data_IF_593783778357
#
_entry.id   IF_593783778357
#
_cell.length_a   1.000
_cell.length_b   1.000
_cell.length_c   1.000
_cell.angle_alpha   90.00
_cell.angle_beta   90.00
_cell.angle_gamma   90.00
#
_symmetry.space_group_name_H-M   'P 1'
#
loop_
_entity.id
_entity.type
_entity.pdbx_description
1 polymer ?
#
# COMPACT_ATOMS: atom_id res chain seq x y z
N UNK A 1 -23.69 -8.02 1.43
CA UNK A 1 -22.80 -6.87 2.23
C UNK A 1 -21.69 -6.54 1.12
N UNK A 2 -21.94 -5.52 0.80
CA UNK A 2 -21.47 -4.73 -1.02
C UNK A 2 -19.66 -4.57 -0.03
N UNK A 3 -18.25 -4.74 -0.89
CA UNK A 3 -17.62 -4.08 -0.64
C UNK A 3 -17.36 -2.54 -0.27
N UNK A 4 -18.47 -2.09 -0.48
CA UNK A 4 -18.65 -0.04 -0.11
C UNK A 4 -18.27 0.29 1.24
N UNK A 5 -18.84 -0.90 2.36
CA UNK A 5 -18.23 -0.37 3.67
C UNK A 5 -16.94 -0.21 4.48
N UNK A 6 -16.29 -0.71 4.20
CA UNK A 6 -15.00 -0.35 4.32
C UNK A 6 -14.25 0.33 3.34
N UNK A 7 -13.64 1.55 4.01
CA UNK A 7 -12.93 2.23 3.16
C UNK A 7 -11.65 1.48 3.02
N UNK A 8 -11.28 1.37 4.33
CA UNK A 8 -9.81 0.14 4.52
C UNK A 8 -9.10 -0.54 3.50
N UNK A 9 -10.69 -1.49 2.84
CA UNK A 9 -10.45 -1.91 1.72
C UNK A 9 -9.88 -1.99 0.70
N UNK A 10 -11.00 -0.63 0.46
CA UNK A 10 -10.54 0.15 -0.82
C UNK A 10 -8.84 0.54 -1.27
N UNK A 11 -8.77 0.96 0.26
CA UNK A 11 -7.87 1.54 0.08
C UNK A 11 -6.03 0.22 -0.31
N UNK A 12 -6.20 -0.19 0.45
CA UNK A 12 -5.66 -1.67 0.34
C UNK A 12 -5.50 -2.16 -1.06
N UNK A 13 -6.41 -1.81 -1.79
CA UNK A 13 -6.62 -3.23 -3.39
C UNK A 13 -6.07 -2.12 -4.61
N UNK A 14 -5.57 -1.02 -3.76
CA UNK A 14 -4.78 -0.21 -5.12
C UNK A 14 -3.52 -1.29 -5.21
N UNK A 15 -2.82 -0.72 -3.93
CA UNK A 15 -1.55 -1.39 -4.06
C UNK A 15 -1.75 -2.86 -4.58
N UNK A 16 -2.27 -3.52 -4.30
CA UNK A 16 -2.92 -4.93 -4.11
C UNK A 16 -2.81 -5.83 -6.63
N UNK A 17 -3.35 -4.35 -6.69
CA UNK A 17 -3.62 -4.71 -8.09
C UNK A 17 -2.09 -4.18 -8.73
N UNK A 18 -1.41 -3.52 -8.23
CA UNK A 18 -0.01 -2.89 -8.80
C UNK A 18 0.73 -4.24 -8.29
N UNK A 19 0.35 -4.65 -7.25
CA UNK A 19 1.51 -5.82 -7.05
C UNK A 19 1.41 -7.02 -8.25
N UNK A 20 0.12 -7.51 -8.29
CA UNK A 20 -0.66 -8.26 -9.37
C UNK A 20 0.02 -7.88 -11.29
N UNK A 21 -0.54 -6.58 -11.31
CA UNK A 21 0.36 -6.22 -12.50
C UNK A 21 1.91 -6.28 -12.83
N UNK A 22 2.23 -5.94 -11.54
CA UNK A 22 3.96 -6.20 -11.78
C UNK A 22 4.17 -7.88 -11.68
N UNK A 23 4.11 -8.35 -11.47
CA UNK A 23 3.81 -9.97 -11.82
C UNK A 23 3.95 -10.70 -13.03
N UNK A 24 2.43 -10.32 -13.97
CA UNK A 24 2.26 -10.45 -15.12
C UNK A 24 2.25 -9.71 -16.07
N UNK A 25 2.52 -8.31 -16.18
CA UNK A 25 2.85 -7.42 -17.36
C UNK A 25 4.29 -7.84 -17.77
N UNK A 26 5.28 -8.46 -17.35
CA UNK A 26 6.69 -8.56 -17.49
C UNK A 26 6.77 -10.35 -18.05
N UNK A 27 5.71 -10.51 -17.95
CA UNK A 27 5.77 -12.48 -18.13
C UNK A 27 6.04 -12.55 -19.79
N UNK A 28 5.10 -12.36 -20.53
CA UNK A 28 5.39 -11.79 -22.14
C UNK A 28 6.34 -11.10 -22.48
N UNK A 29 7.59 -10.54 -22.15
CA UNK A 29 8.86 -10.09 -22.64
C UNK A 29 9.55 -10.90 -21.86
N UNK A 30 9.33 -11.56 -21.04
CA UNK A 30 10.51 -13.00 -20.25
C UNK A 30 10.34 -14.24 -21.87
N UNK A 31 8.95 -14.51 -22.00
CA UNK A 31 8.78 -15.69 -23.12
C UNK A 31 9.01 -14.87 -24.33
N UNK A 32 9.00 -13.68 -24.97
CA UNK A 32 9.21 -12.97 -26.32
C UNK A 32 10.31 -12.86 -26.60
N UNK A 33 10.97 -11.53 -25.88
CA UNK A 33 11.92 -11.04 -25.56
C UNK A 33 13.12 -11.52 -25.12
N UNK A 34 13.37 -12.61 -25.06
CA UNK A 34 14.27 -12.86 -24.15
C UNK A 34 14.66 -11.70 -22.38
N UNK A 35 13.56 -11.35 -22.40
CA UNK A 35 14.31 -10.44 -20.81
C UNK A 35 14.54 -11.20 -19.71
N UNK A 36 15.28 -10.22 -18.71
CA UNK A 36 15.73 -11.52 -17.48
C UNK A 36 15.05 -11.51 -16.48
N UNK A 37 14.01 -12.13 -16.15
CA UNK A 37 13.21 -11.70 -15.55
C UNK A 37 13.35 -11.53 -13.83
N UNK A 38 13.90 -12.96 -13.85
CA UNK A 38 14.21 -13.22 -12.19
C UNK A 38 15.48 -12.27 -11.91
N UNK A 39 16.18 -11.71 -12.52
CA UNK A 39 17.53 -10.65 -12.33
C UNK A 39 17.21 -9.77 -11.78
N UNK A 40 15.71 -8.82 -12.72
CA UNK A 40 15.50 -7.63 -12.49
C UNK A 40 14.10 -7.49 -11.74
N UNK A 41 13.32 -8.34 -12.05
CA UNK A 41 12.10 -8.37 -11.25
C UNK A 41 12.01 -8.06 -9.32
N UNK A 42 12.81 -9.10 -9.19
CA UNK A 42 12.89 -8.80 -7.63
C UNK A 42 13.46 -7.36 -7.21
N UNK A 43 14.28 -7.10 -7.91
CA UNK A 43 14.93 -5.41 -7.61
C UNK A 43 13.76 -4.46 -7.48
N UNK A 44 12.90 -4.71 -8.59
CA UNK A 44 12.11 -3.84 -8.94
C UNK A 44 10.58 -3.99 -7.42
N UNK A 45 10.69 -5.26 -7.32
CA UNK A 45 9.23 -5.84 -6.23
C UNK A 45 10.13 -5.27 -5.28
N UNK A 46 11.34 -5.45 -4.59
CA UNK A 46 12.15 -4.52 -3.22
C UNK A 46 11.62 -2.67 -3.37
N UNK A 47 12.24 -2.32 -3.98
CA UNK A 47 12.24 -1.01 -4.69
C UNK A 47 10.52 -0.60 -4.34
N UNK A 48 9.61 -1.43 -4.84
CA UNK A 48 8.27 -0.73 -4.92
C UNK A 48 7.33 -1.13 -3.30
N UNK A 49 7.80 -2.41 -3.01
CA UNK A 49 7.73 -2.59 -1.89
C UNK A 49 8.18 -1.34 -0.58
N UNK A 50 9.33 -1.10 -0.63
CA UNK A 50 9.44 -0.02 0.17
C UNK A 50 8.79 1.33 -0.33
N UNK A 51 8.57 1.48 -1.74
CA UNK A 51 7.94 2.61 -1.68
C UNK A 51 6.49 2.58 -1.49
N UNK A 52 5.33 1.18 -1.47
CA UNK A 52 4.20 1.25 -1.07
C UNK A 52 4.06 1.38 0.68
N UNK A 53 5.43 1.22 1.51
CA UNK A 53 5.29 1.39 3.19
C UNK A 53 5.39 2.96 3.11
N UNK A 54 6.27 3.73 2.55
CA UNK A 54 6.90 5.27 2.25
C UNK A 54 4.98 5.88 2.24
N UNK A 55 4.47 5.62 1.27
CA UNK A 55 3.59 6.06 0.81
C UNK A 55 2.18 6.05 1.44
N UNK A 56 2.23 4.34 2.12
CA UNK A 56 1.52 4.59 2.69
C UNK A 56 1.26 5.30 4.06
N UNK A 57 2.77 5.33 4.80
CA UNK A 57 2.86 6.00 5.97
C UNK A 57 1.85 7.98 5.60
N UNK A 58 3.12 8.22 4.48
CA UNK A 58 2.91 9.60 3.92
C UNK A 58 1.07 10.17 3.73
N UNK A 59 0.13 8.81 3.36
CA UNK A 59 -1.06 9.02 2.97
C UNK A 59 -1.63 8.69 4.39
N UNK A 60 -0.86 8.46 5.33
CA UNK A 60 -1.60 8.81 7.01
C UNK A 60 -1.28 9.71 7.51
N UNK A 61 -0.31 10.45 7.11
CA UNK A 61 0.29 11.71 7.51
C UNK A 61 -0.28 13.12 7.14
N UNK A 62 -1.13 12.81 5.64
CA UNK A 62 -1.52 13.24 5.35
C UNK A 62 -3.13 13.08 5.39
N UNK A 63 -3.43 13.46 6.46
CA UNK A 63 -4.83 13.70 7.26
C UNK A 63 -6.41 14.33 6.60
N UNK A 64 -6.22 14.47 5.17
CA UNK A 64 -6.79 15.05 3.95
C UNK A 64 -7.78 15.19 4.44
N UNK A 65 -8.38 13.94 5.31
CA UNK A 65 -10.20 14.32 5.47
C UNK A 65 -10.24 14.84 7.31
N UNK A 66 -9.19 14.77 7.76
CA UNK A 66 -8.99 15.71 9.19
C UNK A 66 -8.85 16.94 9.11
N UNK A 67 -7.77 17.39 8.46
CA UNK A 67 -7.66 18.89 7.87
C UNK A 67 -8.70 19.53 7.41
N UNK A 68 -9.11 18.40 6.33
CA UNK A 68 -11.11 19.28 5.87
C UNK A 68 -12.00 19.16 6.89
N UNK A 69 -12.20 18.46 8.01
CA UNK A 69 -13.36 18.01 9.13
C UNK A 69 -13.09 19.16 10.07
N UNK A 70 -12.14 19.51 10.58
CA UNK A 70 -11.53 20.21 11.54
C UNK A 70 -11.91 21.76 10.75
N UNK A 71 -11.24 22.27 9.54
CA UNK A 71 -11.63 23.44 8.95
C UNK A 71 -13.18 23.88 8.89
N UNK A 72 -13.84 22.63 8.47
CA UNK A 72 -15.50 22.56 8.31
C UNK A 72 -16.30 22.80 9.55
N UNK A 73 -15.82 22.21 10.70
CA UNK A 73 -16.60 21.88 12.09
C UNK A 73 -15.99 23.32 13.20
N UNK A 74 -15.28 23.93 13.01
CA UNK A 74 -15.01 24.79 14.67
C UNK A 74 -15.22 24.31 15.46
N UNK A 75 -15.49 23.02 15.68
CA UNK A 75 -15.93 21.74 17.16
C UNK A 75 -14.34 22.30 18.25
N UNK A 76 -14.42 22.16 18.94
CA UNK A 76 -13.63 22.25 20.11
C UNK A 76 -13.48 20.01 20.01
N UNK A 77 -12.15 20.30 19.75
CA UNK A 77 -11.49 18.47 19.58
C UNK A 77 -11.30 18.46 21.18
N UNK A 78 -11.96 16.77 21.31
CA UNK A 78 -11.98 16.23 22.92
C UNK A 78 -10.81 15.47 22.31
N UNK A 79 -9.89 15.40 23.15
CA UNK A 79 -8.76 14.41 23.52
C UNK A 79 -9.19 12.92 23.21
N UNK A 80 -10.61 12.15 23.71
CA UNK A 80 -11.03 10.77 23.32
C UNK A 80 -11.11 10.79 21.60
N UNK A 81 -11.60 11.64 20.95
CA UNK A 81 -10.86 11.83 19.39
C UNK A 81 -9.95 11.56 18.77
N UNK A 82 -8.85 11.78 19.37
CA UNK A 82 -7.63 12.00 19.00
C UNK A 82 -7.07 10.64 19.47
N UNK A 83 -7.56 9.61 20.11
CA UNK A 83 -7.10 8.17 20.14
C UNK A 83 -8.02 7.19 19.12
N UNK A 84 -9.04 7.35 18.59
CA UNK A 84 -9.68 6.85 17.65
C UNK A 84 -8.68 7.36 16.45
N UNK A 85 -8.46 8.39 15.66
CA UNK A 85 -7.33 8.37 15.26
C UNK A 85 -6.18 8.09 15.25
N UNK A 86 -5.42 8.16 16.19
CA UNK A 86 -4.11 7.65 16.00
C UNK A 86 -4.21 5.65 16.09
N UNK A 87 -5.30 5.54 16.30
CA UNK A 87 -5.61 3.89 16.28
C UNK A 87 -5.87 3.78 14.98
N UNK A 88 -6.83 4.38 14.31
CA UNK A 88 -6.59 4.17 12.75
C UNK A 88 -5.60 4.04 11.76
N UNK A 89 -4.89 5.72 11.92
CA UNK A 89 -3.90 5.71 11.24
C UNK A 89 -2.54 4.66 11.43
N UNK A 90 -2.73 4.06 13.01
CA UNK A 90 -1.41 2.69 13.38
C UNK A 90 -2.34 1.27 12.39
N UNK A 91 -3.52 1.39 12.26
CA UNK A 91 -4.12 -0.06 11.50
C UNK A 91 -3.42 0.57 9.96
N UNK A 92 -3.81 1.50 9.77
CA UNK A 92 -3.64 2.29 8.30
C UNK A 92 -2.59 1.85 7.64
N UNK A 93 -1.36 2.31 8.53
CA UNK A 93 0.30 2.33 8.13
C UNK A 93 0.47 0.69 8.40
N UNK A 94 0.30 -0.15 9.21
CA UNK A 94 -0.03 -2.27 9.57
C UNK A 94 -0.21 -2.50 8.11
N UNK A 95 -1.19 -1.80 7.46
CA UNK A 95 -1.90 -2.56 6.23
C UNK A 95 -0.79 -2.24 5.35
N UNK A 96 -0.24 -1.16 5.13
CA UNK A 96 0.47 -1.04 4.09
C UNK A 96 1.79 -1.33 4.29
N UNK A 97 2.58 -1.38 5.21
CA UNK A 97 4.01 -2.14 5.70
C UNK A 97 3.56 -3.89 5.60
N UNK A 98 2.15 -4.67 5.86
CA UNK A 98 2.12 -5.75 5.36
C UNK A 98 1.94 -5.47 3.95
N UNK A 99 1.50 -4.81 3.41
CA UNK A 99 1.72 -4.89 1.59
C UNK A 99 3.14 -5.08 1.37
N UNK A 100 3.45 -3.74 1.74
CA UNK A 100 5.38 -3.81 1.16
C UNK A 100 5.54 -4.95 1.39
N UNK A 101 5.62 -5.79 2.46
CA UNK A 101 6.43 -6.82 3.11
C UNK A 101 5.85 -7.86 2.14
N UNK A 102 4.64 -8.13 1.69
CA UNK A 102 4.64 -8.58 0.59
C UNK A 102 4.63 -8.62 -0.90
N UNK A 103 5.34 -7.65 -1.09
CA UNK A 103 5.93 -7.14 -2.63
C UNK A 103 7.22 -8.10 -2.22
N UNK A 104 8.32 -7.45 -1.18
CA UNK A 104 9.75 -7.87 -0.87
C UNK A 104 9.24 -9.80 -0.78
N UNK A 105 8.65 -10.45 -0.28
CA UNK A 105 8.51 -11.74 -0.34
C UNK A 105 8.05 -12.48 -1.71
N UNK A 106 7.44 -11.80 -2.72
CA UNK A 106 7.25 -11.57 -3.79
C UNK A 106 8.24 -11.46 -4.93
N UNK A 107 9.38 -10.36 -4.36
CA UNK A 107 9.84 -10.50 -4.79
C UNK A 107 11.26 -11.61 -4.56
N UNK A 108 12.01 -12.02 -3.71
CA UNK A 108 12.45 -13.26 -2.59
C UNK A 108 12.40 -14.05 -3.23
N UNK A 109 10.76 -14.70 -3.58
CA UNK A 109 10.51 -15.61 -4.28
C UNK A 109 10.82 -16.13 -5.42
N UNK A 110 10.47 -14.78 -6.48
CA UNK A 110 11.03 -14.76 -7.84
C UNK A 110 12.86 -14.89 -7.65
N UNK A 111 13.39 -14.83 -7.08
CA UNK A 111 15.04 -14.55 -6.53
C UNK A 111 15.40 -16.08 -6.55
N UNK A 112 14.99 -16.54 -5.61
CA UNK A 112 14.87 -17.96 -5.62
C UNK A 112 14.77 -19.32 -6.50
N UNK A 113 14.03 -19.12 -7.21
CA UNK A 113 12.97 -20.34 -8.13
C UNK A 113 13.95 -19.90 -9.19
#
# INVERSE_FOLDING_TARGET
MSLSDKPKLKFSLIPIIILIAMIFIPLPFHFFFRFNYIYYMPVLFFIAGFFVIFVGAWYDFGAKKYVTSLFQSRQHIEDSDFNDIYKQQLIMTLIFIGIGILYMIVGYVIFVI
#
